data_IF_336259194876
#
_entry.id   IF_336259194876
#
_cell.length_a   1.000
_cell.length_b   1.000
_cell.length_c   1.000
_cell.angle_alpha   90.00
_cell.angle_beta   90.00
_cell.angle_gamma   90.00
#
_symmetry.space_group_name_H-M   'P 1'
#
loop_
_entity.id
_entity.type
_entity.pdbx_description
1 polymer ?
#
# COMPACT_ATOMS: atom_id res chain seq x y z
N UNK A 1 -21.01 28.67 -14.19
CA UNK A 1 -20.00 28.09 -13.72
C UNK A 1 -19.57 26.68 -13.64
N UNK A 2 -18.21 26.38 -14.15
CA UNK A 2 -17.64 24.95 -14.08
C UNK A 2 -17.58 24.39 -12.93
N UNK A 3 -18.21 23.47 -12.23
CA UNK A 3 -17.64 22.93 -11.06
C UNK A 3 -16.33 22.32 -10.62
N UNK A 4 -16.24 22.95 -9.40
CA UNK A 4 -14.97 22.66 -8.98
C UNK A 4 -14.69 21.07 -8.99
N UNK A 5 -13.26 20.37 -9.85
CA UNK A 5 -13.08 19.33 -9.90
C UNK A 5 -12.27 18.85 -8.48
N UNK A 6 -12.55 17.42 -8.49
CA UNK A 6 -12.18 16.99 -7.04
C UNK A 6 -10.79 15.41 -7.87
N UNK A 7 -10.01 15.18 -7.12
CA UNK A 7 -9.27 13.81 -7.69
C UNK A 7 -9.34 12.58 -6.54
N UNK A 8 -10.18 11.60 -6.85
CA UNK A 8 -10.41 10.18 -5.72
C UNK A 8 -9.47 9.50 -5.93
N UNK A 9 -9.06 9.00 -5.09
CA UNK A 9 -7.79 7.90 -4.65
C UNK A 9 -9.13 6.52 -4.88
N UNK A 10 -9.36 6.38 -6.11
CA UNK A 10 -10.29 5.53 -6.31
C UNK A 10 -10.11 3.57 -6.02
N UNK A 11 -10.35 2.61 -5.57
CA UNK A 11 -10.24 1.11 -5.46
C UNK A 11 -10.98 0.58 -6.66
N UNK A 12 -12.20 0.93 -7.13
CA UNK A 12 -13.07 -0.05 -7.23
C UNK A 12 -14.12 -0.49 -6.62
N UNK A 13 -13.91 -0.57 -5.13
CA UNK A 13 -14.95 -0.87 -3.55
C UNK A 13 -16.17 -0.36 -3.50
N UNK A 14 -16.80 -1.09 -2.88
CA UNK A 14 -18.26 -0.26 -2.29
C UNK A 14 -17.68 1.32 -1.61
N UNK A 15 -16.99 1.44 -0.67
CA UNK A 15 -16.35 2.89 -0.44
C UNK A 15 -16.32 3.69 -1.12
N UNK A 16 -15.28 3.80 -2.23
CA UNK A 16 -14.78 4.41 -2.91
C UNK A 16 -15.87 4.50 -3.76
N UNK A 17 -16.63 3.79 -4.65
CA UNK A 17 -17.84 4.19 -5.45
C UNK A 17 -18.77 4.92 -4.67
N UNK A 18 -19.22 4.60 -3.23
CA UNK A 18 -20.19 5.44 -2.90
C UNK A 18 -19.58 6.81 -2.53
N UNK A 19 -17.84 7.03 -2.04
CA UNK A 19 -17.26 8.48 -1.90
C UNK A 19 -17.54 9.27 -3.38
N UNK A 20 -17.50 8.38 -4.80
CA UNK A 20 -17.49 9.34 -5.95
C UNK A 20 -18.79 9.64 -6.07
N UNK A 21 -20.13 9.35 -5.81
CA UNK A 21 -21.13 9.41 -5.94
C UNK A 21 -21.66 10.74 -5.16
N UNK A 22 -21.03 10.62 -3.70
CA UNK A 22 -21.43 11.42 -2.54
C UNK A 22 -21.04 12.63 -3.58
N UNK A 23 -19.87 13.13 -3.34
CA UNK A 23 -18.67 13.89 -3.64
C UNK A 23 -19.93 14.28 -5.01
N UNK A 24 -20.15 13.90 -6.19
CA UNK A 24 -20.61 14.21 -7.47
C UNK A 24 -22.02 14.57 -7.02
N UNK A 25 -22.69 14.79 -5.90
CA UNK A 25 -24.05 14.94 -5.36
C UNK A 25 -23.92 16.45 -4.28
N UNK A 26 -22.41 16.78 -4.22
CA UNK A 26 -22.19 18.00 -3.28
C UNK A 26 -21.23 18.88 -4.36
N UNK A 27 -22.02 18.49 -5.94
CA UNK A 27 -21.72 19.44 -6.98
C UNK A 27 -20.17 19.66 -7.48
N UNK A 28 -19.15 18.48 -6.75
CA UNK A 28 -17.91 18.00 -7.81
C UNK A 28 -18.13 17.58 -8.82
N UNK A 29 -16.93 18.13 -9.87
CA UNK A 29 -16.44 17.06 -11.11
C UNK A 29 -15.70 15.94 -10.52
N UNK A 30 -16.00 14.97 -10.42
CA UNK A 30 -14.91 14.01 -9.66
C UNK A 30 -14.38 13.00 -10.64
N UNK A 31 -13.07 12.90 -10.60
CA UNK A 31 -12.08 12.40 -11.37
C UNK A 31 -11.69 11.24 -10.42
N UNK A 32 -12.09 9.64 -10.65
CA UNK A 32 -11.42 8.68 -9.80
C UNK A 32 -10.28 8.21 -10.48
N UNK A 33 -9.14 8.01 -9.84
CA UNK A 33 -8.30 7.81 -10.13
C UNK A 33 -7.76 6.36 -9.55
N UNK A 34 -7.07 5.23 -10.31
CA UNK A 34 -7.09 3.97 -9.79
C UNK A 34 -5.66 3.61 -10.33
N UNK A 35 -5.02 3.56 -9.40
CA UNK A 35 -3.52 2.56 -9.74
C UNK A 35 -3.32 1.31 -9.51
N UNK A 36 -2.95 0.52 -10.89
CA UNK A 36 -2.22 -0.61 -10.42
C UNK A 36 -0.90 -0.38 -9.61
N UNK A 37 -1.04 -0.89 -8.91
CA UNK A 37 0.29 -1.16 -7.67
C UNK A 37 0.60 -3.02 -7.74
N UNK A 38 0.22 -4.06 -8.63
CA UNK A 38 -0.31 -5.40 -8.53
C UNK A 38 -0.80 -6.18 -7.45
N UNK A 39 -2.02 -5.51 -7.54
CA UNK A 39 -3.23 -6.07 -6.36
C UNK A 39 -4.14 -6.85 -8.06
N UNK A 40 -4.51 -8.13 -7.22
CA UNK A 40 -5.48 -8.78 -8.41
C UNK A 40 -6.14 -7.63 -8.50
N UNK A 41 -6.85 -7.25 -9.80
CA UNK A 41 -7.83 -6.76 -10.59
C UNK A 41 -8.36 -7.76 -11.43
N UNK A 42 -9.32 -8.18 -11.73
CA UNK A 42 -10.15 -9.07 -12.11
C UNK A 42 -10.57 -8.75 -13.75
N UNK A 43 -10.79 -7.19 -13.49
CA UNK A 43 -10.72 -6.52 -14.70
C UNK A 43 -10.91 -5.00 -14.55
N UNK A 44 -10.22 -4.20 -15.02
CA UNK A 44 -9.87 -2.74 -15.45
C UNK A 44 -11.03 -1.97 -15.79
N UNK A 45 -11.37 -2.43 -17.14
CA UNK A 45 -12.98 -1.77 -17.71
C UNK A 45 -13.71 -1.90 -16.32
N UNK A 46 -13.61 -3.36 -15.60
CA UNK A 46 -15.21 -2.85 -14.83
C UNK A 46 -15.06 -2.25 -13.63
N UNK A 47 -14.05 -1.62 -13.21
CA UNK A 47 -13.39 -0.65 -12.69
C UNK A 47 -14.00 0.42 -13.29
N UNK A 48 -13.57 1.08 -14.32
CA UNK A 48 -13.55 2.42 -14.64
C UNK A 48 -15.16 2.07 -15.26
N UNK A 49 -16.05 1.46 -15.47
CA UNK A 49 -17.19 1.09 -15.62
C UNK A 49 -18.29 1.67 -14.65
N UNK A 50 -18.06 1.09 -13.60
CA UNK A 50 -17.97 1.01 -12.25
C UNK A 50 -17.95 2.57 -11.39
N UNK A 51 -16.49 3.77 -12.15
CA UNK A 51 -16.94 4.58 -11.51
C UNK A 51 -17.38 5.46 -12.42
N UNK A 52 -17.49 5.44 -13.09
CA UNK A 52 -18.26 6.57 -14.66
C UNK A 52 -19.64 5.77 -13.88
N UNK A 53 -20.29 4.96 -13.59
CA UNK A 53 -21.61 4.88 -13.26
C UNK A 53 -21.85 5.03 -11.96
N UNK A 54 -21.13 5.11 -11.05
CA UNK A 54 -21.02 6.39 -9.78
C UNK A 54 -21.39 7.84 -10.12
N UNK A 55 -21.23 8.01 -11.07
CA UNK A 55 -20.92 9.57 -11.20
C UNK A 55 -19.74 10.32 -11.53
N UNK A 56 -18.28 9.67 -11.56
CA UNK A 56 -17.09 9.96 -11.98
C UNK A 56 -17.19 10.84 -13.43
N UNK A 57 -16.66 11.69 -13.44
CA UNK A 57 -16.81 12.63 -15.06
C UNK A 57 -15.79 11.88 -15.87
N UNK A 58 -14.83 10.97 -15.10
CA UNK A 58 -13.49 10.38 -15.49
C UNK A 58 -13.18 9.93 -15.14
N UNK A 59 -12.87 8.77 -15.55
CA UNK A 59 -11.63 7.33 -14.75
C UNK A 59 -10.40 6.72 -14.96
N UNK A 60 -9.29 7.45 -14.53
CA UNK A 60 -7.90 7.12 -14.95
C UNK A 60 -7.31 5.85 -14.17
N UNK A 61 -6.66 5.01 -15.07
CA UNK A 61 -6.22 3.77 -14.76
C UNK A 61 -4.86 3.99 -14.78
N UNK A 62 -3.98 3.84 -14.13
CA UNK A 62 -2.75 4.01 -14.68
C UNK A 62 -2.22 2.72 -13.91
N UNK A 63 -0.97 1.94 -14.76
CA UNK A 63 0.27 1.22 -14.67
C UNK A 63 1.36 2.17 -13.87
N UNK A 64 1.46 1.46 -12.38
CA UNK A 64 2.79 2.20 -11.25
C UNK A 64 3.26 1.10 -10.63
N UNK A 65 3.19 -0.04 -11.33
CA UNK A 65 4.24 -0.98 -10.58
C UNK A 65 5.40 -0.98 -10.77
N UNK A 66 5.64 -0.32 -11.89
CA UNK A 66 7.94 0.06 -11.83
C UNK A 66 7.78 0.37 -11.18
N UNK A 67 7.29 1.95 -10.81
CA UNK A 67 7.48 3.38 -9.80
C UNK A 67 7.48 2.76 -8.77
N UNK A 68 6.58 1.70 -8.38
CA UNK A 68 6.03 1.29 -7.07
C UNK A 68 7.38 0.20 -6.19
N UNK A 69 8.04 -0.40 -7.44
CA UNK A 69 9.12 -1.64 -6.69
C UNK A 69 10.50 -0.79 -6.79
N UNK A 70 10.84 0.21 -7.77
CA UNK A 70 12.07 0.67 -7.77
C UNK A 70 12.03 1.93 -7.03
N UNK A 71 11.09 2.65 -6.98
CA UNK A 71 11.49 4.14 -6.08
C UNK A 71 10.95 4.02 -4.38
N UNK A 72 9.75 2.65 -4.40
CA UNK A 72 9.63 2.37 -3.18
C UNK A 72 9.66 1.20 -2.31
N UNK A 73 9.66 0.53 -2.47
CA UNK A 73 9.95 -1.12 -2.46
C UNK A 73 11.33 -1.37 -1.99
N UNK A 74 11.95 -1.32 -3.07
CA UNK A 74 13.52 -1.61 -3.16
C UNK A 74 14.47 -0.31 -2.30
N UNK A 75 13.97 0.46 -1.77
CA UNK A 75 14.42 1.61 -1.21
C UNK A 75 13.84 1.51 0.30
N UNK A 76 13.15 0.38 0.78
CA UNK A 76 12.74 -0.04 1.69
C UNK A 76 13.78 -1.07 2.09
N UNK A 77 13.84 -2.33 0.83
CA UNK A 77 14.71 -3.41 1.11
C UNK A 77 16.58 -2.61 1.35
N UNK A 78 16.40 -1.68 0.09
CA UNK A 78 18.15 -0.65 0.93
C UNK A 78 18.01 -0.67 1.85
N UNK A 79 17.28 -0.43 2.75
CA UNK A 79 17.38 0.05 4.32
C UNK A 79 17.73 -1.41 5.32
N UNK A 80 17.16 -2.21 4.69
CA UNK A 80 16.62 -3.19 5.33
C UNK A 80 15.03 -3.05 6.75
N UNK A 81 14.45 -2.24 5.88
CA UNK A 81 13.42 -1.58 6.54
C UNK A 81 12.47 -2.63 7.36
N UNK A 82 12.22 -2.44 8.70
CA UNK A 82 11.45 -3.20 9.53
C UNK A 82 10.97 -2.26 10.15
N UNK A 83 9.73 -2.45 10.75
CA UNK A 83 8.76 -2.08 11.61
C UNK A 83 8.52 -2.87 12.74
N UNK A 84 8.57 -2.21 13.83
CA UNK A 84 8.30 -2.82 15.44
C UNK A 84 8.83 -4.93 15.26
N UNK A 85 10.13 -4.60 14.66
CA UNK A 85 10.70 -6.01 14.48
C UNK A 85 10.24 -7.01 13.20
N UNK A 86 8.68 -6.61 12.33
CA UNK A 86 8.40 -7.97 11.64
C UNK A 86 7.85 -6.97 10.33
N UNK A 87 7.25 -6.27 10.49
CA UNK A 87 6.06 -5.97 9.43
C UNK A 87 7.22 -5.27 8.24
N UNK A 88 7.08 -5.37 7.35
CA UNK A 88 8.21 -4.97 6.09
C UNK A 88 7.51 -3.89 5.13
N UNK A 89 5.92 -3.14 5.91
CA UNK A 89 5.95 -1.67 5.24
C UNK A 89 5.06 -1.86 4.38
N UNK A 90 4.51 -2.75 3.51
CA UNK A 90 3.88 -2.61 2.08
C UNK A 90 2.62 -1.94 2.05
N UNK A 91 1.40 -1.53 2.58
CA UNK A 91 0.47 -0.64 2.80
C UNK A 91 1.49 0.48 2.77
N UNK A 92 2.29 1.00 3.80
CA UNK A 92 2.92 2.45 4.17
C UNK A 92 3.81 2.93 3.03
N UNK A 93 4.83 1.88 2.28
CA UNK A 93 5.02 2.01 0.99
C UNK A 93 4.54 2.49 -0.31
N UNK A 94 3.15 2.59 -0.40
CA UNK A 94 1.72 2.72 -1.34
C UNK A 94 1.18 4.20 -1.43
N UNK A 95 1.32 4.28 0.03
CA UNK A 95 0.26 5.60 -0.10
C UNK A 95 1.13 6.65 -0.49
N UNK A 96 2.22 6.85 -0.50
CA UNK A 96 2.95 8.10 -0.93
C UNK A 96 2.89 8.16 -2.42
N UNK A 97 3.38 7.11 -2.83
CA UNK A 97 3.04 7.01 -4.29
C UNK A 97 2.05 7.42 -4.73
N UNK A 98 0.80 6.79 -4.19
CA UNK A 98 -0.78 7.13 -4.63
C UNK A 98 -1.32 8.51 -4.48
N UNK A 99 -0.31 9.05 -3.23
CA UNK A 99 -0.90 10.76 -2.95
C UNK A 99 -0.14 11.54 -3.85
N UNK A 100 1.24 11.29 -4.73
CA UNK A 100 2.16 11.89 -5.42
C UNK A 100 0.73 11.84 -6.99
N UNK A 101 0.55 10.60 -7.09
CA UNK A 101 -0.22 10.60 -8.54
C UNK A 101 -1.49 11.06 -8.74
N UNK A 102 -2.33 11.68 -7.32
CA UNK A 102 -2.99 12.46 -7.26
C UNK A 102 -2.72 13.77 -7.34
N UNK A 103 -1.66 14.18 -7.22
CA UNK A 103 -1.02 16.09 -6.94
C UNK A 103 -0.87 15.86 -8.34
N UNK A 104 -0.55 15.37 -9.72
CA UNK A 104 0.27 14.99 -10.40
C UNK A 104 -1.30 14.92 -11.59
N UNK A 105 -2.40 14.12 -11.06
CA UNK A 105 -3.43 14.19 -11.43
C UNK A 105 -4.03 15.65 -11.59
N UNK A 106 -4.47 16.41 -10.14
CA UNK A 106 -4.59 17.05 -9.73
C UNK A 106 -4.06 18.45 -10.89
N UNK A 107 -3.13 18.66 -11.01
CA UNK A 107 -2.34 19.78 -11.69
C UNK A 107 -2.32 19.72 -12.85
N UNK A 108 -2.91 18.25 -13.36
CA UNK A 108 -3.01 17.89 -15.08
C UNK A 108 -4.81 18.56 -15.62
N UNK A 109 -5.32 18.22 -14.81
CA UNK A 109 -7.02 18.67 -14.97
C UNK A 109 -6.84 19.70 -14.37
N UNK A 110 -6.24 20.58 -13.69
CA UNK A 110 -6.97 22.31 -13.02
C UNK A 110 -7.62 21.80 -11.73
N UNK A 111 -7.40 20.79 -11.15
CA UNK A 111 -8.08 20.40 -9.76
C UNK A 111 -7.93 21.20 -8.41
N UNK A 112 -8.48 21.60 -7.60
CA UNK A 112 -7.88 22.38 -6.53
C UNK A 112 -8.02 21.65 -5.45
N UNK A 113 -8.35 20.13 -5.53
CA UNK A 113 -9.24 19.24 -4.44
C UNK A 113 -8.55 17.72 -4.74
N UNK A 114 -8.10 16.70 -3.49
CA UNK A 114 -8.38 15.71 -3.67
C UNK A 114 -8.54 14.93 -2.58
N UNK A 115 -9.38 13.58 -2.74
CA UNK A 115 -9.98 13.13 -1.50
C UNK A 115 -9.44 11.72 -1.54
N UNK A 116 -9.59 11.04 -0.47
CA UNK A 116 -9.45 9.54 -0.24
C UNK A 116 -10.67 9.00 0.78
N UNK A 117 -10.30 7.49 0.57
CA UNK A 117 -11.35 6.95 1.14
C UNK A 117 -11.30 5.71 2.49
N UNK A 118 -10.02 6.60 3.20
CA UNK A 118 -9.87 6.05 3.99
C UNK A 118 -10.18 6.71 5.57
N UNK A 119 -10.51 5.72 6.38
CA UNK A 119 -11.06 5.68 7.47
C UNK A 119 -10.63 7.00 8.66
N UNK A 120 -11.21 7.67 9.12
CA UNK A 120 -10.70 8.94 10.13
C UNK A 120 -9.78 8.78 11.02
N UNK A 121 -9.70 7.23 11.49
CA UNK A 121 -8.88 6.76 12.71
C UNK A 121 -7.97 6.09 12.04
N UNK A 122 -7.74 5.69 11.20
CA UNK A 122 -6.68 4.48 10.90
C UNK A 122 -5.17 5.74 10.59
N UNK A 123 -4.07 4.83 10.01
CA UNK A 123 -2.96 5.08 9.49
C UNK A 123 -2.84 5.83 8.06
N UNK A 124 -3.79 5.42 7.52
CA UNK A 124 -3.67 5.43 5.93
C UNK A 124 -4.17 7.25 5.73
N UNK A 125 -5.11 7.57 6.56
CA UNK A 125 -5.60 8.52 6.56
C UNK A 125 -4.86 9.98 6.76
N UNK A 126 -3.69 9.55 8.01
CA UNK A 126 -2.20 10.22 8.05
C UNK A 126 -1.41 10.65 6.96
N UNK A 127 -1.30 9.12 6.13
CA UNK A 127 -0.09 8.84 5.41
C UNK A 127 -0.69 9.76 3.82
N UNK A 128 -1.59 9.66 3.57
CA UNK A 128 -2.84 10.30 2.47
C UNK A 128 -2.28 11.95 2.78
N UNK A 129 -2.59 12.71 3.65
CA UNK A 129 -2.89 14.08 3.96
C UNK A 129 -1.15 14.27 4.21
N UNK A 130 -0.23 14.37 4.90
CA UNK A 130 0.66 13.98 4.99
C UNK A 130 1.48 14.20 3.88
N UNK A 131 1.03 13.12 3.27
CA UNK A 131 1.61 13.06 1.40
C UNK A 131 1.48 14.56 0.83
N UNK A 132 0.08 14.75 0.47
CA UNK A 132 -0.23 15.68 -0.06
C UNK A 132 -0.18 17.40 -0.01
N UNK A 133 0.37 16.84 1.93
CA UNK A 133 0.51 18.52 2.17
C UNK A 133 2.31 18.83 1.94
N UNK A 134 3.01 17.65 1.92
CA UNK A 134 4.27 17.68 1.28
C UNK A 134 4.52 18.32 0.29
N UNK A 135 3.82 17.78 -1.00
CA UNK A 135 3.48 17.82 -2.14
C UNK A 135 2.79 18.86 -2.71
N UNK A 136 1.96 19.61 -2.17
CA UNK A 136 1.30 20.37 -2.70
C UNK A 136 0.59 21.35 -0.97
N UNK A 137 1.31 22.08 -0.67
CA UNK A 137 0.51 23.00 0.65
C UNK A 137 -0.75 23.43 0.49
N UNK A 138 -1.15 24.16 -0.55
CA UNK A 138 -2.20 24.50 -0.82
C UNK A 138 -3.67 24.05 -1.36
N UNK A 139 -3.12 22.40 -1.51
CA UNK A 139 -4.34 21.61 -1.85
C UNK A 139 -5.73 21.28 -0.95
N UNK A 140 -6.83 21.52 -1.63
CA UNK A 140 -7.88 20.93 -0.62
C UNK A 140 -7.87 19.41 -0.42
N UNK A 141 -8.49 19.14 1.02
CA UNK A 141 -8.40 17.85 1.27
C UNK A 141 -9.87 17.63 1.45
N UNK A 142 -10.45 16.58 0.76
CA UNK A 142 -11.89 15.76 1.49
C UNK A 142 -11.66 14.56 1.76
N UNK A 143 -11.63 14.56 3.32
CA UNK A 143 -11.55 13.17 3.72
C UNK A 143 -13.38 12.91 4.18
N UNK A 144 -13.78 11.99 3.61
CA UNK A 144 -15.05 11.97 3.71
C UNK A 144 -16.04 10.96 5.21
N UNK A 145 -14.90 10.25 5.43
CA UNK A 145 -14.93 9.88 6.67
C UNK A 145 -14.58 10.83 7.74
N UNK A 146 -14.41 11.68 7.40
CA UNK A 146 -14.15 13.10 8.86
C UNK A 146 -15.37 13.96 8.58
N UNK A 147 -15.86 13.85 7.41
CA UNK A 147 -16.69 15.13 7.99
C UNK A 147 -18.59 13.96 8.39
N UNK A 148 -18.91 14.97 9.14
CA UNK A 148 -20.06 14.67 10.08
C UNK A 148 -21.36 14.22 8.76
N UNK A 149 -21.83 15.07 7.79
CA UNK A 149 -22.84 14.47 6.72
C UNK A 149 -22.54 12.94 6.28
N UNK A 150 -21.58 12.82 5.99
CA UNK A 150 -21.11 11.47 5.35
C UNK A 150 -20.98 10.55 6.51
N UNK A 151 -20.45 10.64 7.52
CA UNK A 151 -19.86 9.06 8.77
C UNK A 151 -21.34 9.06 9.54
N UNK A 152 -21.95 9.83 9.73
CA UNK A 152 -23.47 9.98 10.18
C UNK A 152 -24.29 9.27 9.58
N UNK A 153 -24.40 9.46 8.20
CA UNK A 153 -25.45 9.22 6.81
C UNK A 153 -24.83 7.38 6.90
N UNK A 154 -23.77 7.25 6.70
CA UNK A 154 -23.04 5.53 6.86
C UNK A 154 -22.18 5.15 7.60
N UNK A 155 -22.84 4.84 9.26
CA UNK A 155 -21.93 4.42 9.79
C UNK A 155 -21.39 2.88 10.28
N UNK A 156 -21.76 2.31 8.58
CA UNK A 156 -21.19 1.24 8.37
C UNK A 156 -21.68 0.56 7.18
N UNK A 157 -21.03 -0.54 6.80
CA UNK A 157 -20.89 -1.33 5.41
C UNK A 157 -22.23 -1.60 5.10
N UNK A 158 -23.16 -2.21 5.80
CA UNK A 158 -24.65 -2.50 5.47
C UNK A 158 -25.27 -0.92 5.21
N UNK A 159 -25.36 -0.08 5.59
CA UNK A 159 -26.16 1.66 4.91
C UNK A 159 -24.77 1.58 3.87
N UNK A 160 -24.07 1.45 3.33
CA UNK A 160 -23.01 1.82 2.26
C UNK A 160 -23.82 0.74 1.29
N UNK A 161 -24.02 -0.71 1.63
CA UNK A 161 -24.65 -1.26 0.67
C UNK A 161 -25.94 -0.90 0.09
N UNK A 162 -26.93 -0.64 1.02
CA UNK A 162 -27.90 0.31 1.10
C UNK A 162 -28.38 1.45 0.20
N UNK A 163 -27.02 2.36 -0.05
CA UNK A 163 -27.69 3.54 -0.53
C UNK A 163 -26.92 2.94 -1.55
N UNK A 164 -25.50 2.44 -2.29
CA UNK A 164 -25.28 1.77 -3.45
C UNK A 164 -26.03 0.84 -4.46
N UNK A 165 -27.13 0.22 -3.42
CA UNK A 165 -28.57 -0.35 -4.54
C UNK A 165 -29.81 0.55 -4.83
N UNK A 166 -29.87 1.72 -3.97
CA UNK A 166 -31.00 2.83 -3.80
C UNK A 166 -30.24 3.93 -5.32
N UNK A 167 -28.89 3.75 -5.12
CA UNK A 167 -28.61 4.73 -6.18
C UNK A 167 -27.95 4.09 -7.93
N UNK A 168 -28.29 2.58 -7.73
CA UNK A 168 -27.58 2.01 -8.98
C UNK A 168 -26.57 1.61 -8.71
N UNK A 169 -25.63 1.89 -7.49
CA UNK A 169 -23.86 2.33 -7.63
C UNK A 169 -23.89 0.44 -7.56
N UNK A 170 -23.20 0.37 -8.92
CA UNK A 170 -22.29 -1.29 -9.16
C UNK A 170 -21.67 -1.99 -8.10
N UNK A 171 -22.40 -2.47 -7.02
CA UNK A 171 -20.90 -3.30 -5.90
C UNK A 171 -21.48 -5.03 -6.46
N UNK A 172 -20.18 -5.44 -6.45
CA UNK A 172 -20.98 -6.70 -6.11
C UNK A 172 -21.02 -6.93 -4.62
N UNK A 173 -21.89 -7.61 -3.64
CA UNK A 173 -22.10 -7.79 -2.67
C UNK A 173 -22.14 -9.24 -2.52
N UNK A 174 -20.30 -9.16 -2.23
CA UNK A 174 -19.97 -10.09 -1.27
C UNK A 174 -20.17 -10.90 -0.05
N UNK A 175 -20.17 -12.08 0.48
CA UNK A 175 -20.66 -12.23 1.32
C UNK A 175 -19.51 -11.23 2.84
N UNK A 176 -19.96 -11.19 3.48
CA UNK A 176 -19.02 -9.80 4.70
C UNK A 176 -18.12 -11.04 5.26
N UNK A 177 -16.39 -10.68 4.53
CA UNK A 177 -15.17 -10.95 4.74
C UNK A 177 -15.52 -10.07 6.15
N UNK A 178 -15.05 -11.09 7.87
CA UNK A 178 -14.83 -10.49 8.92
C UNK A 178 -13.91 -9.47 9.05
N UNK A 179 -13.25 -9.20 8.04
CA UNK A 179 -11.81 -8.47 7.81
C UNK A 179 -11.79 -7.48 6.50
N UNK A 180 -11.06 -6.50 6.86
CA UNK A 180 -10.22 -5.73 5.59
C UNK A 180 -9.12 -6.16 5.06
N UNK A 181 -9.25 -6.65 3.74
CA UNK A 181 -7.91 -6.85 2.89
C UNK A 181 -7.35 -5.54 2.24
N UNK A 182 -6.53 -5.01 2.10
CA UNK A 182 -5.35 -4.17 1.10
C UNK A 182 -3.81 -4.85 0.42
N UNK A 183 -4.07 -4.92 -0.55
CA UNK A 183 -3.13 -6.00 -1.10
C UNK A 183 -2.04 -4.64 -2.67
N UNK A 184 -0.99 -4.84 -2.72
CA UNK A 184 -0.19 -4.62 -3.60
C UNK A 184 0.94 -5.16 -3.78
N UNK A 185 1.91 -5.19 -4.97
CA UNK A 185 2.89 -6.01 -5.54
C UNK A 185 3.81 -6.50 -4.45
N UNK A 186 4.26 -5.86 -3.37
CA UNK A 186 4.72 -6.23 -2.26
C UNK A 186 4.18 -6.98 -0.82
N UNK A 187 2.82 -7.05 -0.87
CA UNK A 187 2.25 -8.13 0.39
C UNK A 187 0.57 -7.25 0.33
N UNK A 188 -0.27 -8.18 0.97
CA UNK A 188 -1.48 -8.41 1.23
C UNK A 188 -1.45 -8.49 2.90
N UNK A 189 -2.47 -7.14 3.37
CA UNK A 189 -2.88 -7.09 4.58
C UNK A 189 -4.09 -6.93 4.87
N UNK A 190 -4.48 -7.88 6.16
CA UNK A 190 -5.66 -8.27 6.88
C UNK A 190 -5.50 -7.22 7.91
N UNK A 191 -6.91 -6.79 8.42
CA UNK A 191 -7.35 -5.65 9.42
C UNK A 191 -8.62 -5.60 9.62
N UNK A 192 -8.99 -5.40 10.67
CA UNK A 192 -10.13 -5.10 11.25
C UNK A 192 -10.99 -6.14 11.37
N UNK A 193 -12.48 -5.97 11.95
CA UNK A 193 -13.75 -6.41 12.16
C UNK A 193 -13.03 -7.59 13.24
N UNK A 194 -13.00 -9.19 12.86
CA UNK A 194 -12.51 -9.70 13.97
C UNK A 194 -11.03 -9.75 14.70
N UNK A 195 -10.48 -8.85 13.87
CA UNK A 195 -8.96 -8.63 14.66
C UNK A 195 -8.84 -7.61 15.20
N UNK A 196 -9.74 -6.88 15.31
CA UNK A 196 -10.03 -5.61 16.79
C UNK A 196 -10.17 -6.55 17.71
N UNK A 197 -10.23 -7.67 18.00
CA UNK A 197 -9.89 -8.18 18.99
C UNK A 197 -8.88 -9.26 19.27
N UNK A 198 -7.41 -8.36 20.18
CA UNK A 198 -6.62 -9.36 19.90
C UNK A 198 -6.31 -10.82 19.90
N UNK A 199 -7.65 -11.30 20.93
CA UNK A 199 -7.29 -12.61 21.52
C UNK A 199 -8.09 -13.18 20.00
N UNK A 200 -8.47 -13.03 19.01
CA UNK A 200 -8.71 -13.66 17.50
C UNK A 200 -7.77 -14.32 16.96
N UNK A 201 -7.74 -15.57 17.21
CA UNK A 201 -6.14 -15.80 15.74
C UNK A 201 -7.12 -15.46 14.88
N UNK A 202 -5.67 -15.43 13.58
CA UNK A 202 -6.09 -15.20 12.38
C UNK A 202 -5.94 -16.63 11.89
N UNK A 203 -7.48 -16.38 11.01
CA UNK A 203 -7.88 -17.60 10.30
C UNK A 203 -7.02 -18.40 9.13
N UNK A 204 -6.51 -19.52 8.64
CA UNK A 204 -5.98 -20.14 7.55
C UNK A 204 -6.56 -19.41 6.39
N UNK A 205 -7.84 -19.20 6.20
CA UNK A 205 -8.16 -18.69 5.24
C UNK A 205 -8.10 -17.69 5.06
N UNK A 206 -7.49 -16.39 5.64
CA UNK A 206 -7.27 -15.45 5.29
C UNK A 206 -6.28 -15.04 4.24
N UNK A 207 -5.53 -16.39 4.11
CA UNK A 207 -3.96 -15.88 3.63
C UNK A 207 -4.11 -16.39 2.03
N UNK A 208 -3.85 -15.66 1.36
CA UNK A 208 -4.55 -15.71 -0.36
C UNK A 208 -3.03 -15.82 -1.18
N UNK A 209 -1.77 -15.04 -0.64
CA UNK A 209 -0.76 -15.18 -1.19
C UNK A 209 0.35 -16.51 -1.20
N UNK A 210 0.35 -17.01 0.60
CA UNK A 210 1.06 -18.29 1.05
C UNK A 210 0.34 -19.04 1.56
N UNK A 211 0.77 -20.93 1.39
CA UNK A 211 0.33 -22.07 1.56
C UNK A 211 0.69 -21.99 3.10
N UNK A 212 -0.30 -22.66 3.77
CA UNK A 212 0.15 -23.03 4.73
C UNK A 212 1.41 -24.20 4.95
N UNK A 213 2.58 -23.21 6.13
CA UNK A 213 3.77 -24.24 6.21
C UNK A 213 3.27 -25.69 6.14
N UNK A 214 2.14 -26.41 7.01
CA UNK A 214 2.02 -27.98 6.86
C UNK A 214 1.62 -28.30 5.31
N UNK A 215 1.49 -27.47 4.34
CA UNK A 215 1.18 -27.84 3.20
C UNK A 215 2.30 -27.12 2.41
N UNK A 216 3.61 -26.58 2.72
CA UNK A 216 4.50 -26.44 2.19
C UNK A 216 5.36 -27.44 1.32
N UNK A 217 6.14 -27.62 0.50
CA UNK A 217 6.87 -28.42 0.08
C UNK A 217 7.98 -29.29 1.25
N UNK A 218 7.89 -30.09 1.09
CA UNK A 218 9.14 -30.99 2.14
C UNK A 218 10.31 -30.57 1.70
N UNK A 219 10.90 -30.59 0.22
CA UNK A 219 12.08 -30.51 -0.20
C UNK A 219 12.22 -28.72 -0.11
N UNK A 220 13.83 -28.42 0.30
CA UNK A 220 13.99 -26.96 0.22
C UNK A 220 13.95 -26.55 -1.02
N UNK A 221 14.24 -25.57 -0.87
CA UNK A 221 14.35 -24.51 -2.52
C UNK A 221 15.57 -23.71 -2.53
N UNK A 222 16.66 -23.82 -2.65
CA UNK A 222 17.77 -23.03 -2.94
C UNK A 222 17.93 -21.98 -3.85
N UNK A 223 17.81 -20.78 -3.50
CA UNK A 223 17.49 -19.72 -4.91
C UNK A 223 18.92 -18.80 -4.16
N UNK A 224 19.54 -18.10 -5.95
CA UNK A 224 20.24 -17.42 -5.93
C UNK A 224 19.90 -16.60 -6.30
N UNK A 225 20.40 -15.42 -5.31
CA UNK A 225 19.70 -13.81 -6.30
C UNK A 225 21.35 -12.47 -6.10
N UNK A 226 21.25 -12.70 -7.73
CA UNK A 226 22.84 -11.73 -7.59
C UNK A 226 22.14 -10.17 -7.52
N UNK A 227 23.17 -9.17 -6.74
CA UNK A 227 22.95 -8.02 -6.78
C UNK A 227 23.47 -7.25 -7.39
N UNK A 228 23.12 -5.83 -7.90
CA UNK A 228 24.16 -5.01 -8.18
C UNK A 228 23.94 -3.57 -7.82
N UNK A 229 24.91 -2.71 -6.93
CA UNK A 229 24.56 -1.61 -6.39
C UNK A 229 23.50 -1.78 -4.87
N UNK A 230 22.77 -3.29 -4.53
CA UNK A 230 22.07 -3.14 -3.99
C UNK A 230 20.25 -3.51 -4.11
N UNK A 231 20.24 -3.58 -5.64
CA UNK A 231 19.30 -3.63 -6.59
C UNK A 231 19.55 -5.13 -6.72
N UNK A 232 18.32 -6.18 -6.85
CA UNK A 232 18.42 -7.21 -7.02
C UNK A 232 18.06 -7.46 -8.82
N UNK A 233 18.77 -7.96 -9.62
CA UNK A 233 19.03 -7.59 -10.94
C UNK A 233 19.04 -9.53 -11.52
N UNK A 234 19.20 -10.80 -10.71
CA UNK A 234 18.93 -11.81 -11.03
C UNK A 234 18.70 -12.95 -10.21
N UNK A 235 17.58 -13.98 -10.84
CA UNK A 235 17.52 -15.04 -10.05
C UNK A 235 17.70 -16.14 -10.43
N UNK A 236 18.67 -17.05 -9.93
CA UNK A 236 19.16 -18.66 -10.58
C UNK A 236 19.80 -18.50 -12.04
N UNK A 237 20.45 -17.16 -11.73
CA UNK A 237 21.04 -16.73 -13.18
C UNK A 237 20.55 -16.03 -14.66
N UNK A 238 19.34 -16.08 -14.42
CA UNK A 238 18.09 -15.84 -15.36
C UNK A 238 18.05 -13.90 -14.35
N UNK A 239 17.88 -13.01 -15.41
CA UNK A 239 17.87 -11.34 -15.45
C UNK A 239 16.32 -11.17 -15.59
N UNK A 240 15.77 -10.30 -14.75
CA UNK A 240 14.05 -9.93 -14.47
C UNK A 240 14.30 -8.25 -14.55
N UNK A 241 13.52 -7.96 -15.25
CA UNK A 241 12.58 -6.30 -14.88
C UNK A 241 12.62 -6.00 -12.95
N UNK A 242 12.73 -5.24 -12.49
CA UNK A 242 12.15 -5.64 -10.92
C UNK A 242 10.73 -6.07 -10.50
N UNK A 243 9.52 -5.65 -11.38
CA UNK A 243 8.14 -6.30 -11.10
C UNK A 243 8.12 -7.72 -11.62
N UNK A 244 9.16 -8.26 -12.39
CA UNK A 244 8.91 -9.77 -12.61
C UNK A 244 9.51 -10.28 -11.51
N UNK A 245 10.39 -10.23 -11.33
CA UNK A 245 11.73 -10.90 -9.71
C UNK A 245 11.25 -10.48 -9.00
N UNK A 246 10.14 -9.24 -8.43
CA UNK A 246 9.44 -9.55 -7.18
C UNK A 246 7.85 -10.61 -7.49
N UNK A 247 7.65 -10.20 -8.75
CA UNK A 247 6.45 -11.47 -8.86
C UNK A 247 6.93 -12.96 -8.23
N UNK A 248 7.65 -13.16 -8.92
CA UNK A 248 8.27 -14.65 -9.13
C UNK A 248 8.72 -14.94 -7.11
N UNK A 249 9.58 -13.80 -6.87
CA UNK A 249 9.80 -14.16 -5.61
C UNK A 249 8.21 -14.56 -4.69
N UNK A 250 7.79 -13.67 -4.77
CA UNK A 250 6.16 -13.87 -4.29
C UNK A 250 5.99 -15.30 -4.31
N UNK A 251 5.62 -16.02 -5.75
CA UNK A 251 5.30 -16.96 -6.09
C UNK A 251 6.15 -18.38 -4.89
N UNK A 252 7.31 -18.19 -5.64
CA UNK A 252 8.18 -19.10 -5.08
C UNK A 252 8.04 -19.07 -3.21
N UNK A 253 8.30 -17.82 -2.69
CA UNK A 253 8.06 -17.69 -0.98
C UNK A 253 6.63 -18.07 -0.83
N UNK A 254 5.70 -17.64 -1.32
CA UNK A 254 4.21 -18.28 -1.57
C UNK A 254 3.84 -19.91 -1.25
N UNK A 255 4.45 -20.22 -2.46
CA UNK A 255 4.21 -22.11 -2.32
C UNK A 255 5.31 -22.57 -1.01
N UNK A 256 6.09 -21.89 -0.77
CA UNK A 256 7.33 -22.23 0.52
C UNK A 256 6.62 -21.95 2.19
N UNK A 257 5.51 -21.23 1.83
CA UNK A 257 4.64 -20.93 3.21
C UNK A 257 5.45 -19.64 3.83
N UNK A 258 6.43 -18.42 3.11
CA UNK A 258 7.04 -17.60 3.09
C UNK A 258 6.51 -16.64 3.68
N UNK A 259 7.04 -15.44 4.59
CA UNK A 259 6.20 -14.23 4.36
C UNK A 259 4.91 -13.53 5.48
N UNK A 260 4.51 -15.17 6.07
CA UNK A 260 3.29 -14.61 7.42
C UNK A 260 4.05 -13.36 8.04
N UNK A 261 3.01 -12.51 8.40
CA UNK A 261 3.85 -12.19 9.48
C UNK A 261 2.17 -11.65 10.72
N UNK A 262 2.02 -11.88 11.77
CA UNK A 262 0.95 -11.46 12.88
C UNK A 262 1.41 -10.43 14.03
N UNK A 263 0.98 -9.78 13.93
CA UNK A 263 1.33 -8.38 15.23
C UNK A 263 0.58 -7.29 15.46
N UNK A 264 0.57 -7.30 17.07
CA UNK A 264 -0.06 -5.88 17.31
C UNK A 264 0.40 -4.98 17.50
N UNK A 265 0.85 -4.16 16.39
CA UNK A 265 1.13 -3.08 16.07
C UNK A 265 1.06 -1.51 16.37
N UNK A 266 1.46 -0.77 17.03
CA UNK A 266 1.50 1.04 17.66
C UNK A 266 1.02 1.91 16.03
N UNK A 267 0.09 2.25 16.34
CA UNK A 267 -0.43 3.50 15.14
C UNK A 267 -0.20 4.50 15.66
N UNK A 268 0.02 5.68 14.16
CA UNK A 268 0.00 7.16 14.79
C UNK A 268 0.10 7.78 15.97
N UNK A 269 -1.20 7.46 15.86
CA UNK A 269 -1.74 7.98 17.22
C UNK A 269 -1.95 7.35 18.30
N UNK A 270 -1.15 6.66 18.55
CA UNK A 270 -0.51 5.71 19.66
C UNK A 270 -2.03 4.22 20.08
N UNK A 271 -2.77 4.15 19.40
CA UNK A 271 -3.28 3.29 19.26
C UNK A 271 -2.70 1.83 18.95
N UNK A 272 -3.43 0.82 19.84
CA UNK A 272 -2.72 -1.05 19.06
C UNK A 272 -3.67 -1.35 17.98
N UNK A 273 -3.03 -2.01 17.36
CA UNK A 273 -3.70 -2.73 16.38
C UNK A 273 -3.46 -4.18 15.61
N UNK A 274 -4.35 -5.12 15.70
CA UNK A 274 -3.53 -5.88 15.27
C UNK A 274 -3.69 -5.89 13.74
N UNK A 275 -2.45 -6.21 12.87
CA UNK A 275 -2.42 -6.56 11.43
C UNK A 275 -1.78 -7.92 11.45
N UNK A 276 -2.34 -8.19 10.44
CA UNK A 276 -1.46 -9.47 9.59
C UNK A 276 -1.64 -9.48 8.12
N UNK A 277 -0.14 -10.02 7.89
CA UNK A 277 0.26 -9.71 6.45
C UNK A 277 1.13 -10.91 5.46
N UNK A 278 1.11 -10.61 4.36
CA UNK A 278 1.67 -11.83 4.09
C UNK A 278 2.88 -11.12 3.22
N UNK A 279 3.82 -11.13 3.00
CA UNK A 279 4.98 -10.57 2.23
C UNK A 279 6.27 -11.42 1.74
N UNK A 280 6.06 -12.70 0.82
CA UNK A 280 6.34 -13.87 0.62
C UNK A 280 7.75 -13.14 0.20
N UNK A 281 7.72 -12.34 -1.03
CA UNK A 281 9.11 -12.01 -1.95
C UNK A 281 9.74 -11.10 -1.21
N UNK A 282 9.24 -9.90 -0.71
CA UNK A 282 9.40 -9.09 0.01
C UNK A 282 10.90 -9.63 1.45
N UNK A 283 10.15 -10.91 1.81
CA UNK A 283 10.90 -11.16 2.92
C UNK A 283 12.21 -12.04 2.62
N UNK A 284 11.86 -12.84 1.31
CA UNK A 284 13.53 -13.39 0.74
C UNK A 284 14.36 -12.63 0.12
N UNK A 285 13.62 -11.08 -0.32
CA UNK A 285 14.76 -10.20 -0.91
C UNK A 285 15.66 -9.54 0.59
N UNK A 286 14.67 -8.74 1.65
CA UNK A 286 14.86 -8.83 3.01
C UNK A 286 16.34 -9.06 3.49
N UNK A 287 15.95 -10.70 3.78
CA UNK A 287 16.77 -11.58 3.91
C UNK A 287 18.37 -11.95 3.12
N UNK A 288 18.15 -11.52 2.29
CA UNK A 288 18.94 -12.05 1.16
C UNK A 288 20.04 -10.69 1.13
N UNK A 289 19.55 -9.65 0.89
CA UNK A 289 20.06 -8.15 0.54
C UNK A 289 20.92 -8.10 2.33
N UNK A 290 20.40 -8.21 3.06
CA UNK A 290 21.09 -8.02 4.72
C UNK A 290 22.07 -9.15 4.68
N UNK A 291 22.15 -10.04 4.18
CA UNK A 291 23.32 -11.26 3.99
C UNK A 291 24.48 -10.93 3.01
N UNK A 292 23.95 -9.68 2.10
CA UNK A 292 25.07 -9.48 0.85
C UNK A 292 25.58 -8.17 1.75
N UNK A 293 25.09 -7.40 2.61
CA UNK A 293 25.53 -6.16 2.72
C UNK A 293 26.86 -6.60 3.77
N UNK A 294 26.58 -7.70 4.68
CA UNK A 294 27.23 -8.17 5.83
C UNK A 294 28.28 -8.67 4.83
N UNK A 295 28.74 -9.06 3.81
CA UNK A 295 29.79 -9.29 3.07
C UNK A 295 30.20 -8.16 2.75
N UNK A 296 30.02 -6.70 2.21
CA UNK A 296 30.54 -5.77 1.20
C UNK A 296 30.15 -4.93 2.01
N UNK A 297 29.53 -4.68 3.14
CA UNK A 297 29.77 -3.16 3.90
C UNK A 297 30.85 -2.75 4.70
N UNK A 298 31.45 -2.01 5.25
CA UNK A 298 32.31 -1.76 6.13
C UNK A 298 31.26 -1.90 7.44
N UNK A 299 31.91 -2.16 8.61
CA UNK A 299 31.33 -2.68 9.94
C UNK A 299 30.99 -1.22 10.62
N UNK A 300 31.51 -0.37 10.51
CA UNK A 300 31.14 1.08 10.76
C UNK A 300 29.68 1.61 9.61
N UNK A 301 30.00 1.36 8.41
CA UNK A 301 28.41 1.63 7.76
C UNK A 301 27.84 0.72 8.29
N UNK A 302 27.42 -0.55 8.61
CA UNK A 302 26.95 -1.32 8.79
C UNK A 302 25.90 -1.28 10.45
N UNK A 303 26.96 -0.53 11.10
CA UNK A 303 26.28 -0.45 12.44
C UNK A 303 25.82 0.84 12.37
N UNK A 304 26.01 1.99 11.62
CA UNK A 304 25.25 3.18 11.57
C UNK A 304 24.32 3.17 10.94
N UNK A 305 23.92 2.23 10.23
CA UNK A 305 22.73 2.25 9.13
C UNK A 305 22.06 1.35 9.99
N UNK A 306 22.17 0.50 10.64
CA UNK A 306 21.31 -0.04 11.27
C UNK A 306 20.33 1.06 12.48
N UNK A 307 21.41 1.18 13.19
CA UNK A 307 21.04 3.02 14.24
C UNK A 307 19.54 3.07 13.58
N UNK A 308 20.08 3.86 11.99
CA UNK A 308 19.21 4.71 11.54
C UNK A 308 17.62 3.90 11.06
N UNK A 309 18.11 2.49 10.84
CA UNK A 309 16.86 2.01 10.37
C UNK A 309 15.44 1.76 10.99
N UNK A 310 15.33 1.64 12.06
CA UNK A 310 14.35 1.88 12.79
C UNK A 310 14.01 3.65 12.55
N UNK A 311 14.39 4.80 12.27
CA UNK A 311 14.04 5.95 12.20
C UNK A 311 13.31 6.26 10.80
N UNK A 312 14.55 5.08 9.68
CA UNK A 312 13.45 5.04 8.38
C UNK A 312 12.17 4.42 8.32
N UNK A 313 12.60 3.25 9.07
CA UNK A 313 11.12 2.48 9.08
C UNK A 313 9.73 3.39 10.06
N UNK A 314 10.59 3.98 10.70
CA UNK A 314 8.90 5.02 11.48
C UNK A 314 8.42 6.07 10.23
N UNK A 315 9.59 6.82 9.77
CA UNK A 315 9.30 7.60 8.47
C UNK A 315 7.87 6.93 7.44
N UNK A 316 8.56 5.56 6.81
CA UNK A 316 7.70 5.33 5.88
C UNK A 316 6.11 4.89 6.84
N UNK A 317 6.17 4.61 7.79
CA UNK A 317 5.70 4.09 8.20
C UNK A 317 3.92 5.13 8.78
N UNK A 318 4.52 6.03 9.23
CA UNK A 318 3.84 6.98 9.53
C UNK A 318 3.38 8.27 8.50
N UNK A 319 4.31 8.22 7.19
CA UNK A 319 4.00 8.68 5.98
C UNK A 319 4.35 9.88 5.57
N UNK A 320 5.56 10.40 6.20
CA UNK A 320 6.63 11.26 6.10
C UNK A 320 7.42 10.77 4.98
N UNK A 321 7.33 10.31 3.90
CA UNK A 321 8.16 9.59 2.78
C UNK A 321 8.86 10.60 2.04
N UNK A 322 8.40 11.97 2.74
CA UNK A 322 7.89 13.19 1.29
C UNK A 322 8.85 14.09 2.35
N UNK A 323 9.30 13.98 3.31
CA UNK A 323 9.91 14.89 4.39
C UNK A 323 11.30 14.95 4.51
N UNK A 324 12.11 16.87 4.44
CA UNK A 324 13.43 16.43 4.12
C UNK A 324 14.47 15.58 5.31
N UNK A 325 13.67 14.80 6.27
CA UNK A 325 14.79 13.72 7.35
C UNK A 325 14.24 12.57 6.29
N UNK A 326 13.73 12.08 5.08
CA UNK A 326 13.75 11.25 4.56
C UNK A 326 14.46 11.49 3.62
N UNK A 327 14.49 12.29 3.24
CA UNK A 327 15.32 12.77 1.55
C UNK A 327 16.89 12.28 1.83
N UNK A 328 16.96 12.75 3.40
CA UNK A 328 18.49 12.50 3.57
C UNK A 328 18.93 11.11 3.75
N UNK A 329 17.81 10.75 4.94
CA UNK A 329 18.07 8.91 4.21
C UNK A 329 18.17 8.67 3.51
N UNK A 330 17.56 8.91 2.39
CA UNK A 330 17.22 8.14 1.23
C UNK A 330 18.39 8.37 0.24
N UNK A 331 19.20 9.39 -0.06
CA UNK A 331 20.70 9.32 -0.15
C UNK A 331 21.50 8.78 0.58
N UNK A 332 21.29 8.47 1.77
CA UNK A 332 22.54 7.95 2.76
C UNK A 332 22.30 6.45 2.40
N UNK A 333 20.88 5.76 2.07
CA UNK A 333 20.92 4.98 1.44
C UNK A 333 21.47 4.26 0.08
N UNK A 334 21.40 5.08 -0.60
CA UNK A 334 21.70 4.82 -2.17
C UNK A 334 22.94 5.07 -2.37
N UNK A 335 23.76 6.10 -1.38
CA UNK A 335 25.57 6.07 -1.16
C UNK A 335 25.98 4.77 -0.65
N UNK A 336 25.29 3.99 0.40
CA UNK A 336 25.45 2.60 1.11
C UNK A 336 25.70 1.55 0.02
N UNK A 337 24.70 1.76 -0.71
CA UNK A 337 24.38 0.56 -1.72
C UNK A 337 25.44 0.38 -2.85
N UNK A 338 26.06 1.34 -3.52
CA UNK A 338 27.35 1.45 -4.50
C UNK A 338 28.62 0.12 -4.10
N UNK A 339 28.45 -0.97 -3.08
CA UNK A 339 29.37 -1.58 -2.98
C UNK A 339 28.33 -3.01 -2.75
N UNK A 340 27.49 -3.03 -3.26
CA UNK A 340 26.21 -4.43 -2.09
C UNK A 340 25.72 -5.20 -3.55
#
# INVERSE_FOLDING_TARGET
MSKEKVVLAYSGGLDTSVIVHWLASQGYDVIALCLDLGQKVENLDEIRQKGLKAGAVDVLIEDVRKEFVEDYVFRAIEWNAVYEGTYLLGTSLARPLISKKQIEVAERFGASTVSHGATGKGNDQVRFELGYYALNPDIKIIAPWKVPEFYQRYPGRAQLIEYAQQNGIPVKATAEQPWSTDENLMHISFESGMLEDPWQEPKEEMFELSQSPKNAPDLEQILTIDFEEGLPVRLDGQEFAPVDLLTELNEIGGRHGIGRVDLVESRFVGMKSRGVYETPGGTILNIAHRAMESLTLDRGVIHLKDSLMPRFSQLVYNGFWFSPEMEILLEMGRSTQKRV
#
